data_IF_109327824384
#
_entry.id   IF_109327824384
#
_cell.length_a   1.000
_cell.length_b   1.000
_cell.length_c   1.000
_cell.angle_alpha   90.00
_cell.angle_beta   90.00
_cell.angle_gamma   90.00
#
_symmetry.space_group_name_H-M   'P 1'
#
loop_
_entity.id
_entity.type
_entity.pdbx_description
1 polymer ?
#
# COMPACT_ATOMS: atom_id res chain seq x y z
N UNK A 1 10.44 1.89 -14.17
CA UNK A 1 9.81 1.52 -13.51
C UNK A 1 9.97 -0.10 -13.37
N UNK A 2 10.10 0.05 -11.54
CA UNK A 2 9.95 -1.22 -11.36
C UNK A 2 8.92 -1.87 -11.42
N UNK A 3 8.91 -3.80 -12.09
CA UNK A 3 7.70 -4.37 -12.30
C UNK A 3 7.20 -4.93 -11.13
N UNK A 4 6.28 -4.55 -10.29
CA UNK A 4 5.57 -4.88 -9.29
C UNK A 4 4.87 -5.51 -9.39
N UNK A 5 4.72 -7.15 -9.14
CA UNK A 5 3.92 -8.20 -9.11
C UNK A 5 2.73 -7.96 -8.14
N UNK A 6 1.95 -7.64 -8.82
CA UNK A 6 0.65 -7.21 -7.75
C UNK A 6 -0.36 -8.72 -7.75
N UNK A 7 0.00 -9.77 -8.71
CA UNK A 7 -1.09 -10.62 -7.95
C UNK A 7 -0.40 -11.30 -7.30
N UNK A 8 0.59 -10.95 -6.60
CA UNK A 8 0.70 -11.62 -5.03
C UNK A 8 0.22 -10.66 -3.96
N UNK A 9 -0.49 -9.12 -4.56
CA UNK A 9 -0.90 -8.45 -3.51
C UNK A 9 -2.48 -8.83 -3.27
N UNK A 10 -3.44 -9.27 -5.06
CA UNK A 10 -4.34 -9.89 -4.63
C UNK A 10 -4.99 -11.00 -4.49
N UNK A 11 -4.21 -11.79 -4.35
CA UNK A 11 -4.27 -12.94 -3.66
C UNK A 11 -4.54 -13.03 -1.77
N UNK A 12 -4.29 -11.56 -1.07
CA UNK A 12 -4.23 -11.67 0.03
C UNK A 12 -5.47 -11.02 0.17
N UNK A 13 -6.07 -11.94 1.42
CA UNK A 13 -8.10 -11.55 1.68
C UNK A 13 -8.48 -10.50 1.92
N UNK A 14 -7.51 -9.74 2.51
CA UNK A 14 -7.52 -8.15 3.06
C UNK A 14 -7.81 -7.13 1.28
N UNK A 15 -7.31 -7.65 0.52
CA UNK A 15 -7.07 -7.07 -0.58
C UNK A 15 -8.02 -7.64 -1.78
N UNK A 16 -7.53 -8.45 -2.34
CA UNK A 16 -8.86 -9.28 -2.81
C UNK A 16 -9.25 -9.05 -4.15
N UNK A 17 -9.15 -7.50 -4.65
CA UNK A 17 -9.33 -6.84 -5.92
C UNK A 17 -8.13 -6.59 -6.03
N UNK A 18 -8.02 -6.03 -7.84
CA UNK A 18 -7.48 -5.00 -8.11
C UNK A 18 -7.87 -3.76 -7.85
N UNK A 19 -9.36 -3.59 -7.55
CA UNK A 19 -10.01 -1.90 -7.17
C UNK A 19 -9.57 -2.29 -6.17
N UNK A 20 -9.59 -2.70 -4.82
CA UNK A 20 -9.30 -2.65 -3.56
C UNK A 20 -7.80 -2.21 -3.32
N UNK A 21 -6.84 -3.22 -3.98
CA UNK A 21 -5.27 -2.39 -3.93
C UNK A 21 -5.09 -1.15 -4.13
N UNK A 22 -5.98 -0.54 -5.66
CA UNK A 22 -5.77 0.71 -6.38
C UNK A 22 -6.48 1.97 -4.90
N UNK A 23 -7.28 1.55 -4.20
CA UNK A 23 -7.76 2.36 -3.14
C UNK A 23 -6.68 2.38 -2.34
N UNK A 24 -6.81 1.08 -1.32
CA UNK A 24 -5.45 1.16 -0.30
C UNK A 24 -4.37 1.61 -0.48
N UNK A 25 -3.90 1.44 -1.76
CA UNK A 25 -2.27 1.78 -2.54
C UNK A 25 -2.41 3.43 -2.66
N UNK A 26 -3.61 3.76 -2.98
CA UNK A 26 -3.51 5.31 -2.77
C UNK A 26 -3.89 5.83 -1.42
N UNK A 27 -4.71 5.20 -0.32
CA UNK A 27 -4.70 5.74 0.73
C UNK A 27 -3.35 5.88 1.61
N UNK A 28 -2.46 4.68 1.56
CA UNK A 28 -0.85 4.50 1.93
C UNK A 28 -0.27 5.34 1.45
N UNK A 29 -0.07 5.77 -0.32
CA UNK A 29 0.63 6.86 -0.72
C UNK A 29 -0.12 8.34 -0.76
N UNK A 30 -1.18 8.41 0.28
CA UNK A 30 -1.27 9.84 0.60
C UNK A 30 -0.80 10.26 2.10
N UNK A 31 -0.20 9.17 2.74
CA UNK A 31 -0.21 9.05 4.26
C UNK A 31 1.18 9.28 4.19
N UNK A 32 2.09 8.82 3.09
CA UNK A 32 3.38 8.94 2.89
C UNK A 32 3.99 10.41 2.38
N UNK A 33 2.48 11.01 1.76
CA UNK A 33 2.97 12.44 1.07
C UNK A 33 2.59 13.68 2.37
N UNK A 34 1.55 13.05 2.79
CA UNK A 34 0.67 14.03 4.10
C UNK A 34 2.47 14.02 5.12
N UNK A 35 2.49 13.08 5.48
CA UNK A 35 3.36 12.96 7.11
C UNK A 35 2.99 13.56 8.02
N UNK A 36 1.69 12.68 8.40
CA UNK A 36 1.28 13.55 10.01
C UNK A 36 2.39 12.59 11.02
N UNK A 37 2.32 13.27 12.14
CA UNK A 37 3.17 12.74 13.50
C UNK A 37 3.07 11.40 13.63
N UNK A 38 2.09 10.96 13.33
CA UNK A 38 2.05 9.10 13.96
C UNK A 38 1.77 8.16 11.98
N UNK A 39 2.77 8.86 11.15
CA UNK A 39 2.61 8.20 9.96
C UNK A 39 3.91 7.02 10.05
N UNK A 40 3.87 6.11 9.72
CA UNK A 40 4.80 4.85 9.58
C UNK A 40 5.50 5.36 8.50
N UNK A 41 6.90 5.02 8.57
CA UNK A 41 8.16 5.51 7.74
C UNK A 41 7.65 4.30 6.18
N UNK A 42 7.94 4.61 5.33
CA UNK A 42 8.52 3.88 4.34
C UNK A 42 9.30 2.00 5.04
N UNK A 43 8.58 1.61 4.69
CA UNK A 43 8.41 -0.21 5.06
C UNK A 43 9.59 -0.89 4.27
N UNK A 44 9.65 -0.22 3.14
CA UNK A 44 10.29 -1.04 2.00
C UNK A 44 11.51 0.19 1.59
N UNK A 45 12.86 -0.42 0.79
CA UNK A 45 13.82 0.33 0.29
C UNK A 45 13.89 0.25 -1.55
N UNK A 46 14.96 1.89 -2.02
CA UNK A 46 14.89 1.30 -3.37
C UNK A 46 14.00 2.05 -4.17
N UNK A 47 12.64 2.51 -3.92
CA UNK A 47 11.51 3.02 -4.49
C UNK A 47 11.57 4.94 -3.88
N UNK A 48 11.44 5.52 -4.65
CA UNK A 48 11.47 7.29 -4.78
C UNK A 48 10.23 7.88 -4.68
N UNK A 49 9.13 7.04 -5.47
CA UNK A 49 7.73 7.77 -5.47
C UNK A 49 7.07 6.94 -4.50
N UNK A 50 5.67 8.04 -3.66
CA UNK A 50 5.33 7.49 -2.75
C UNK A 50 4.42 5.59 -2.94
N UNK A 51 3.52 6.15 -4.24
CA UNK A 51 2.89 5.27 -4.70
C UNK A 51 3.58 3.76 -5.05
N UNK A 52 4.51 3.70 -5.72
CA UNK A 52 5.39 2.59 -6.06
C UNK A 52 5.61 2.01 -4.41
N UNK A 53 6.14 3.08 -3.60
CA UNK A 53 6.50 2.84 -2.12
C UNK A 53 5.27 2.17 -1.79
N UNK A 54 4.28 2.42 -1.70
CA UNK A 54 3.06 1.89 -1.31
C UNK A 54 2.93 0.27 -1.99
N UNK A 55 2.99 0.17 -3.30
CA UNK A 55 1.96 -0.90 -4.09
C UNK A 55 3.47 -2.09 -3.57
N UNK A 56 4.88 -1.39 -3.47
CA UNK A 56 5.84 -2.57 -3.07
C UNK A 56 5.62 -2.77 -1.22
N UNK A 57 5.25 -2.03 -0.71
CA UNK A 57 4.43 -2.50 0.78
C UNK A 57 2.99 -3.74 0.94
N UNK A 58 2.75 -3.18 0.05
CA UNK A 58 1.19 -4.58 0.13
C UNK A 58 1.74 -5.36 -0.62
N UNK A 59 2.43 -5.61 -1.76
CA UNK A 59 3.25 -6.79 -2.41
C UNK A 59 3.67 -7.39 -1.46
N UNK A 60 4.80 -6.98 -0.57
CA UNK A 60 5.39 -7.74 0.14
C UNK A 60 5.27 -7.53 1.56
N UNK A 61 3.95 -7.43 1.42
CA UNK A 61 3.19 -7.75 3.43
C UNK A 61 3.80 -7.25 4.43
N UNK A 62 4.29 -5.91 3.95
CA UNK A 62 4.98 -4.50 4.92
C UNK A 62 3.95 -3.93 5.61
N UNK A 63 2.92 -3.82 5.38
CA UNK A 63 1.45 -3.37 5.88
C UNK A 63 0.34 -4.32 5.80
N UNK A 64 -0.39 -3.83 6.82
CA UNK A 64 -1.82 -4.75 6.58
C UNK A 64 -2.89 -3.63 6.52
N UNK A 65 -4.03 -3.45 6.10
CA UNK A 65 -4.86 -2.84 5.99
C UNK A 65 -6.17 -2.94 6.52
N UNK A 66 -6.54 -2.50 7.90
CA UNK A 66 -7.79 -2.61 8.45
C UNK A 66 -8.72 -1.55 7.83
N UNK A 67 -9.76 -2.16 7.42
CA UNK A 67 -10.84 -2.04 7.10
C UNK A 67 -11.75 -0.98 8.12
N UNK A 68 -12.11 0.16 8.09
CA UNK A 68 -12.44 0.95 9.16
C UNK A 68 -14.02 0.37 9.00
N UNK A 69 -15.15 -0.22 9.38
CA UNK A 69 -16.20 -0.51 9.48
C UNK A 69 -17.20 1.00 9.46
N UNK A 70 -17.18 1.75 8.11
CA UNK A 70 -18.25 3.00 8.82
C UNK A 70 -19.79 2.37 8.53
N UNK A 71 -20.15 2.09 9.67
CA UNK A 71 -21.57 2.21 9.97
C UNK A 71 -22.33 3.92 9.17
#
# INVERSE_FOLDING_TARGET
MALLNIEKAIKRDDVASRFKLSIIGSQRARELYEKKEDTLPPQVEGYYKNITIALAELVENKIDFEEEDNE
#
